data_IF_498309940837
#
_entry.id   IF_498309940837
#
_cell.length_a   1.000
_cell.length_b   1.000
_cell.length_c   1.000
_cell.angle_alpha   90.00
_cell.angle_beta   90.00
_cell.angle_gamma   90.00
#
_symmetry.space_group_name_H-M   'P 1'
#
loop_
_entity.id
_entity.type
_entity.pdbx_description
1 polymer ?
#
# COMPACT_ATOMS: atom_id res chain seq x y z
N UNK A 1 -2.99 7.96 -6.65
CA UNK A 1 -2.59 6.30 -6.10
C UNK A 1 -1.67 5.49 -6.24
N UNK A 2 -1.15 4.22 -6.45
CA UNK A 2 -0.07 3.32 -6.51
C UNK A 2 -0.83 2.29 -7.86
N UNK A 3 -0.46 2.58 -8.85
CA UNK A 3 -1.30 1.69 -9.75
C UNK A 3 -1.53 0.64 -9.95
N UNK A 4 -0.58 -0.05 -8.96
CA UNK A 4 -0.52 -1.39 -9.09
C UNK A 4 -1.81 -2.13 -7.72
N UNK A 5 -2.40 -0.83 -6.85
CA UNK A 5 -3.37 -0.89 -5.89
C UNK A 5 -4.92 -0.77 -6.83
N UNK A 6 -4.42 0.25 -7.50
CA UNK A 6 -5.82 0.31 -8.71
C UNK A 6 -5.86 -1.51 -9.12
N UNK A 7 -4.72 -1.87 -9.99
CA UNK A 7 -5.16 -2.98 -10.51
C UNK A 7 -5.66 -4.20 -9.71
N UNK A 8 -5.23 -4.48 -8.95
CA UNK A 8 -5.38 -5.20 -7.76
C UNK A 8 -7.04 -5.07 -6.99
N UNK A 9 -7.43 -3.23 -7.00
CA UNK A 9 -9.02 -3.47 -6.31
C UNK A 9 -9.55 -4.00 -7.69
N UNK A 10 -9.09 -3.50 -8.95
CA UNK A 10 -10.27 -4.08 -10.38
C UNK A 10 -9.72 -5.09 -10.75
N UNK A 11 -8.94 -6.31 -9.68
CA UNK A 11 -8.59 -7.73 -10.02
C UNK A 11 -10.18 -8.43 -9.69
N UNK A 12 -10.25 -10.10 -10.21
CA UNK A 12 -11.23 -10.33 -9.53
C UNK A 12 -12.97 -10.34 -9.33
N UNK A 13 -13.10 -8.82 -10.03
CA UNK A 13 -14.30 -8.22 -10.37
C UNK A 13 -14.70 -9.27 -11.53
N UNK A 14 -16.35 -10.11 -11.29
CA UNK A 14 -16.33 -10.87 -12.36
C UNK A 14 -17.68 -10.57 -13.29
N UNK A 15 -18.46 -9.45 -12.81
CA UNK A 15 -19.41 -8.80 -12.93
C UNK A 15 -18.85 -7.76 -14.06
N UNK A 16 -18.97 -7.34 -15.49
CA UNK A 16 -18.21 -6.36 -16.50
C UNK A 16 -18.85 -4.96 -15.84
N UNK A 17 -20.44 -5.01 -15.67
CA UNK A 17 -21.21 -3.69 -14.72
C UNK A 17 -20.47 -2.92 -13.35
N UNK A 18 -20.07 -4.25 -12.65
CA UNK A 18 -19.47 -3.36 -11.15
C UNK A 18 -18.25 -3.14 -11.71
N UNK A 19 -17.44 -3.89 -12.56
CA UNK A 19 -15.96 -3.77 -13.18
C UNK A 19 -15.96 -1.89 -13.39
N UNK A 20 -16.74 -1.91 -14.35
CA UNK A 20 -17.16 -0.13 -14.54
C UNK A 20 -17.22 0.87 -13.71
N UNK A 21 -18.89 0.13 -13.01
CA UNK A 21 -18.85 1.15 -11.90
C UNK A 21 -17.61 1.43 -11.00
N UNK A 22 -16.60 0.33 -10.59
CA UNK A 22 -15.51 0.38 -9.70
C UNK A 22 -14.44 1.56 -10.38
N UNK A 23 -14.22 1.16 -12.29
CA UNK A 23 -13.25 1.88 -12.62
C UNK A 23 -13.52 3.34 -12.57
N UNK A 24 -14.50 3.85 -12.67
CA UNK A 24 -15.08 5.12 -13.06
C UNK A 24 -15.01 5.38 -11.82
N UNK A 25 -15.32 5.19 -10.84
CA UNK A 25 -15.46 5.46 -9.09
C UNK A 25 -13.70 5.80 -8.75
N UNK A 26 -12.70 5.25 -9.81
CA UNK A 26 -11.23 5.07 -8.85
C UNK A 26 -10.69 5.77 -10.14
N UNK A 27 -10.99 6.20 -11.05
CA UNK A 27 -10.56 7.09 -12.12
C UNK A 27 -10.06 8.55 -11.75
N UNK A 28 -10.92 9.15 -10.72
CA UNK A 28 -10.75 10.89 -10.38
C UNK A 28 -9.11 10.70 -9.27
N UNK A 29 -8.98 9.72 -8.56
CA UNK A 29 -7.23 9.55 -7.93
C UNK A 29 -6.15 8.96 -9.03
N UNK A 30 -5.16 10.04 -9.38
CA UNK A 30 -4.28 10.33 -10.40
C UNK A 30 -3.23 9.21 -10.13
N UNK A 31 -2.98 8.26 -10.73
CA UNK A 31 -1.71 7.38 -10.47
C UNK A 31 -0.11 8.11 -10.81
N UNK A 32 0.01 7.48 -9.50
CA UNK A 32 1.81 8.13 -8.95
C UNK A 32 2.60 7.07 -10.19
N UNK A 33 3.43 7.97 -10.76
CA UNK A 33 4.38 7.48 -11.78
C UNK A 33 5.08 6.30 -11.05
N UNK A 34 5.57 5.32 -11.21
CA UNK A 34 6.75 4.47 -11.05
C UNK A 34 7.85 4.23 -12.53
N UNK A 35 8.80 4.18 -11.40
CA UNK A 35 10.06 4.49 -12.32
C UNK A 35 11.04 2.99 -11.74
N UNK A 36 11.95 2.98 -12.51
CA UNK A 36 12.58 1.84 -12.23
C UNK A 36 13.46 1.67 -11.23
N UNK A 37 13.59 2.78 -10.23
CA UNK A 37 14.27 2.97 -8.81
C UNK A 37 12.96 2.36 -7.54
N UNK A 38 11.94 2.51 -8.22
CA UNK A 38 10.91 1.65 -7.54
C UNK A 38 10.89 0.47 -7.14
N UNK A 39 11.07 -0.24 -8.13
CA UNK A 39 10.81 -2.05 -8.47
C UNK A 39 12.47 -2.57 -7.96
N UNK A 40 13.62 -1.80 -8.11
CA UNK A 40 14.83 -2.19 -7.60
C UNK A 40 14.45 -1.75 -6.38
N UNK A 41 14.12 -0.84 -5.68
CA UNK A 41 13.70 -0.45 -4.38
C UNK A 41 12.98 -1.48 -3.52
N UNK A 42 11.82 -1.32 -4.42
CA UNK A 42 11.09 -3.05 -4.00
C UNK A 42 11.81 -4.13 -3.43
N UNK A 43 12.68 -4.53 -4.59
CA UNK A 43 13.39 -5.97 -4.16
C UNK A 43 14.57 -5.98 -3.01
N UNK A 44 14.80 -4.71 -2.45
CA UNK A 44 16.02 -4.52 -1.67
C UNK A 44 14.86 -3.89 -0.24
N UNK A 45 13.52 -3.98 -0.23
CA UNK A 45 12.55 -4.03 0.58
C UNK A 45 12.31 -5.55 1.06
N UNK A 46 11.93 -6.19 -0.04
CA UNK A 46 11.42 -7.47 0.08
C UNK A 46 12.81 -8.57 0.53
N UNK A 47 14.23 -8.19 0.37
CA UNK A 47 15.54 -8.94 0.98
C UNK A 47 15.31 -8.50 2.16
N UNK A 48 15.32 -7.11 2.61
CA UNK A 48 15.26 -6.46 4.02
C UNK A 48 14.33 -7.46 5.40
N UNK A 49 13.34 -7.74 4.54
CA UNK A 49 12.25 -7.72 5.25
C UNK A 49 12.11 -9.61 5.47
N UNK A 50 12.97 -10.43 4.39
CA UNK A 50 12.86 -11.52 4.32
C UNK A 50 14.27 -12.14 5.28
N UNK A 51 15.14 -11.09 5.09
CA UNK A 51 16.59 -11.26 6.06
C UNK A 51 16.00 -11.47 7.81
N UNK A 52 14.92 -10.53 7.69
CA UNK A 52 14.03 -10.42 9.13
C UNK A 52 13.01 -11.75 9.63
N UNK A 53 13.31 -12.27 8.53
CA UNK A 53 12.24 -13.48 8.83
C UNK A 53 10.88 -13.44 8.11
N UNK A 54 10.54 -12.02 7.58
CA UNK A 54 8.81 -11.97 7.37
C UNK A 54 9.37 -11.47 5.60
N UNK A 55 8.13 -12.08 5.11
CA UNK A 55 8.10 -12.55 3.56
C UNK A 55 6.79 -11.28 2.87
N UNK A 56 7.10 -10.10 2.19
CA UNK A 56 5.99 -9.46 1.72
C UNK A 56 5.68 -9.33 0.49
N UNK A 57 4.39 -9.57 -0.20
CA UNK A 57 4.34 -9.38 -2.09
C UNK A 57 4.72 -8.59 -2.42
N UNK A 58 5.04 -8.82 -3.92
CA UNK A 58 5.71 -7.60 -4.84
C UNK A 58 4.77 -7.18 -4.92
N UNK A 59 3.79 -6.50 -4.67
CA UNK A 59 2.87 -5.29 -4.31
C UNK A 59 3.10 -4.41 -3.14
N UNK A 60 3.03 -5.27 -1.59
CA UNK A 60 3.42 -4.63 -0.61
C UNK A 60 4.91 -3.82 -0.81
N UNK A 61 5.68 -4.69 -1.34
CA UNK A 61 7.35 -4.30 -0.97
C UNK A 61 7.69 -3.03 -2.10
N UNK A 62 6.35 -3.13 -3.01
CA UNK A 62 6.51 -1.51 -4.14
C UNK A 62 5.95 -0.76 -3.46
N UNK A 63 5.01 -0.72 -2.63
CA UNK A 63 4.12 0.01 -1.43
C UNK A 63 4.99 0.53 -0.67
N UNK A 64 5.47 0.10 -0.02
CA UNK A 64 6.86 0.02 0.92
C UNK A 64 8.26 1.64 -0.14
N UNK A 65 8.70 0.79 -0.68
CA UNK A 65 9.79 1.80 -1.86
C UNK A 65 8.82 2.55 -2.53
N UNK A 66 7.85 2.98 -2.40
CA UNK A 66 6.67 4.21 -3.32
C UNK A 66 6.72 5.36 -1.78
N UNK A 67 6.70 4.63 -1.31
CA UNK A 67 6.35 5.42 0.48
C UNK A 67 7.68 6.10 0.70
N UNK A 68 8.37 5.76 0.87
CA UNK A 68 9.86 6.07 1.18
C UNK A 68 10.39 7.14 0.60
N UNK A 69 10.55 6.69 -1.07
CA UNK A 69 10.92 7.41 -1.96
C UNK A 69 9.88 9.44 -2.20
N UNK A 70 8.30 8.87 -1.61
CA UNK A 70 8.03 10.16 -1.82
C UNK A 70 7.45 10.00 -0.22
N UNK A 71 7.98 9.97 0.81
CA UNK A 71 7.95 10.41 2.24
C UNK A 71 6.47 10.47 2.36
N UNK A 72 5.63 9.09 1.98
CA UNK A 72 4.26 9.34 2.28
C UNK A 72 4.05 8.07 3.09
N UNK A 73 3.24 8.29 4.59
CA UNK A 73 2.36 7.23 5.26
C UNK A 73 1.95 6.36 4.28
N UNK A 74 1.97 5.13 4.75
CA UNK A 74 1.22 3.85 4.38
C UNK A 74 -0.26 3.72 5.71
N UNK A 75 -1.81 4.19 4.85
CA UNK A 75 -2.67 3.53 5.15
C UNK A 75 -3.10 2.37 4.98
N UNK A 76 -3.18 1.45 5.90
CA UNK A 76 -3.54 -0.37 6.04
C UNK A 76 -4.43 -0.36 6.98
N UNK A 77 -5.09 -1.70 6.74
CA UNK A 77 -5.28 -2.61 8.02
C UNK A 77 -5.00 -3.78 8.52
N UNK A 78 -3.92 -3.92 7.42
CA UNK A 78 -3.01 -5.43 6.92
C UNK A 78 -1.81 -5.14 8.05
N UNK A 79 -1.74 -6.37 8.95
CA UNK A 79 -0.90 -5.79 10.18
C UNK A 79 0.69 -6.37 9.52
N UNK A 80 0.94 -7.13 8.51
CA UNK A 80 1.73 -7.20 8.34
C UNK A 80 2.78 -6.06 8.31
N UNK A 81 2.31 -4.95 7.53
CA UNK A 81 3.13 -3.58 7.22
C UNK A 81 3.50 -3.42 8.66
N UNK A 82 2.85 -4.00 9.73
CA UNK A 82 3.60 -3.75 11.09
C UNK A 82 4.98 -4.24 11.08
N UNK A 83 4.89 -5.46 10.75
CA UNK A 83 6.24 -5.74 10.74
C UNK A 83 7.35 -5.52 10.06
N UNK A 84 6.82 -5.24 8.42
CA UNK A 84 7.44 -4.48 7.51
C UNK A 84 7.90 -3.11 8.26
N UNK A 85 7.21 -2.38 8.63
CA UNK A 85 8.02 -1.34 9.80
C UNK A 85 9.60 -1.36 10.33
N UNK A 86 9.51 -2.55 10.79
CA UNK A 86 10.92 -2.87 11.87
C UNK A 86 11.86 -2.99 11.05
N UNK A 87 11.75 -3.52 9.75
CA UNK A 87 12.77 -3.60 8.57
C UNK A 87 12.70 -2.34 7.63
N UNK A 88 12.16 -1.87 7.40
CA UNK A 88 12.24 -0.55 6.84
C UNK A 88 11.71 0.54 7.13
N UNK A 89 12.22 1.84 6.43
CA UNK A 89 11.87 3.29 7.06
C UNK A 89 10.32 3.41 6.58
N UNK A 90 9.53 3.05 6.83
CA UNK A 90 8.28 3.26 5.99
C UNK A 90 7.42 3.84 7.17
N UNK A 91 6.36 4.87 7.30
CA UNK A 91 5.56 5.34 8.53
C UNK A 91 3.83 4.56 7.83
N UNK A 92 3.27 4.19 9.33
CA UNK A 92 2.05 3.76 8.90
C UNK A 92 0.98 5.17 9.54
N UNK A 93 0.22 5.35 8.82
CA UNK A 93 -0.79 5.93 9.19
C UNK A 93 -1.70 5.39 10.45
N UNK A 94 -1.96 6.11 11.67
CA UNK A 94 -2.86 5.88 12.41
C UNK A 94 -4.38 6.83 12.28
N UNK A 95 -5.01 5.94 11.78
CA UNK A 95 -6.56 6.53 12.24
C UNK A 95 -6.73 7.54 12.85
N UNK A 96 -7.32 8.72 12.75
CA UNK A 96 -7.88 9.73 13.79
C UNK A 96 -8.50 8.72 14.77
N UNK A 97 -8.46 9.18 16.35
CA UNK A 97 -9.39 8.57 17.11
C UNK A 97 -10.86 9.50 17.22
N UNK A 98 -11.56 8.80 17.11
CA UNK A 98 -13.01 9.48 16.75
C UNK A 98 -13.05 9.74 18.32
N UNK A 99 -13.22 11.72 19.22
CA UNK A 99 -13.32 11.72 20.23
C UNK A 99 -14.27 11.29 20.97
N UNK A 100 -14.78 9.79 20.78
CA UNK A 100 -16.09 9.59 22.16
C UNK A 100 -15.57 8.47 22.77
N UNK A 101 -15.00 9.70 23.86
CA UNK A 101 -14.75 9.48 25.25
C UNK A 101 -16.27 10.19 25.41
N UNK A 102 -17.08 9.68 25.26
CA UNK A 102 -18.57 10.82 26.59
C UNK A 102 -19.45 9.82 26.53
N UNK A 103 -19.21 9.24 27.75
CA UNK A 103 -20.93 8.86 28.32
C UNK A 103 -20.43 8.59 29.89
N UNK A 104 -20.40 9.27 30.56
CA UNK A 104 -20.80 9.10 32.36
C UNK A 104 -21.58 8.48 32.49
#
# INVERSE_FOLDING_TARGET
>A
MVGPIRQELLSGVRDRGVFEKLRLKLRPFEDVPLTTQDFEEAALCYNRCQAGGVTGSAVDCLLCAVSIRLDLSIFTTDEDFGLFSRHLPIRLHVPRSDGATRRT
#
